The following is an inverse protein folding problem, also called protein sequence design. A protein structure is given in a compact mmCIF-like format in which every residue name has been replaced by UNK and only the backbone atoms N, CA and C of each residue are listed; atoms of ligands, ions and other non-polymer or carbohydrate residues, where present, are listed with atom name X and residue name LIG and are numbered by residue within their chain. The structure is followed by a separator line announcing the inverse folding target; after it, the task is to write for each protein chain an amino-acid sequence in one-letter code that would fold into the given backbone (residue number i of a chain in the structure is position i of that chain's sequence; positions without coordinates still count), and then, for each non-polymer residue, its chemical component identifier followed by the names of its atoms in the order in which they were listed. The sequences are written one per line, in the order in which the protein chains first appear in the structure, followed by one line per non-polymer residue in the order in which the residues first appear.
data_IF_089416297499
#
_entry.id   IF_089416297499
#
_cell.length_a   1.000
_cell.length_b   1.000
_cell.length_c   1.000
_cell.angle_alpha   90.00
_cell.angle_beta   90.00
_cell.angle_gamma   90.00
#
_symmetry.space_group_name_H-M   'P 1'
#
loop_
_entity.id
_entity.type
_entity.pdbx_description
1 polymer ?
#
# COMPACT_ATOMS: atom_id res chain seq x y z
N UNK A 1 -3.37 -69.37 28.60
CA UNK A 1 -2.51 -67.82 28.33
C UNK A 1 -2.22 -67.16 26.99
N UNK A 2 -3.30 -66.02 27.20
CA UNK A 2 -3.86 -65.26 25.49
C UNK A 2 -3.86 -64.10 26.20
N UNK A 3 -2.33 -63.27 25.54
CA UNK A 3 -2.47 -61.86 25.80
C UNK A 3 -1.40 -61.57 25.18
N UNK A 4 -1.29 -61.90 23.89
CA UNK A 4 0.08 -61.22 22.67
C UNK A 4 -0.40 -61.06 21.55
N UNK A 5 -1.49 -59.97 21.40
CA UNK A 5 -2.18 -59.07 19.30
C UNK A 5 -2.30 -57.56 19.86
N UNK A 6 -2.02 -57.35 21.02
CA UNK A 6 -2.50 -55.96 20.85
C UNK A 6 -1.33 -55.25 20.57
N UNK A 7 0.11 -55.42 20.89
CA UNK A 7 1.21 -54.62 20.43
C UNK A 7 1.47 -53.97 19.07
N UNK A 8 1.08 -55.10 18.20
CA UNK A 8 1.36 -54.49 16.69
C UNK A 8 0.53 -53.35 16.20
N UNK A 9 -1.04 -53.70 17.00
CA UNK A 9 -2.07 -52.90 16.31
C UNK A 9 -1.95 -51.15 16.91
N UNK A 10 -1.12 -50.97 18.26
CA UNK A 10 -0.91 -49.82 18.65
C UNK A 10 0.19 -49.10 18.08
N UNK A 11 0.76 -49.52 17.26
CA UNK A 11 2.03 -49.14 16.08
C UNK A 11 1.29 -48.75 15.15
N UNK A 12 0.07 -49.77 14.48
CA UNK A 12 -0.20 -48.88 13.59
C UNK A 12 -1.23 -47.76 13.76
N UNK A 13 -2.03 -48.05 14.48
CA UNK A 13 -2.97 -46.52 15.08
C UNK A 13 -2.11 -45.48 15.26
N UNK A 14 -0.83 -45.07 15.46
CA UNK A 14 0.44 -44.23 16.27
C UNK A 14 0.15 -43.65 14.51
N UNK A 15 0.75 -44.35 13.64
CA UNK A 15 1.03 -44.13 12.23
C UNK A 15 0.23 -43.39 11.18
N UNK A 16 -1.29 -43.82 11.61
CA UNK A 16 -2.32 -42.83 11.14
C UNK A 16 -3.08 -41.50 11.49
N UNK A 17 -2.28 -41.53 13.14
CA UNK A 17 -3.06 -40.75 13.52
C UNK A 17 -1.91 -39.34 13.39
N UNK A 18 -0.24 -39.62 13.20
CA UNK A 18 0.40 -38.77 12.70
C UNK A 18 0.85 -38.10 10.98
N UNK A 19 0.12 -39.02 10.41
CA UNK A 19 -0.67 -38.90 9.05
C UNK A 19 -1.90 -37.60 9.09
N UNK A 20 -2.34 -38.41 9.91
CA UNK A 20 -4.14 -37.13 10.06
C UNK A 20 -3.58 -35.93 10.41
N UNK A 21 -2.42 -35.45 11.77
CA UNK A 21 -2.07 -34.78 11.78
C UNK A 21 -0.94 -33.75 10.65
N UNK A 22 -0.44 -34.51 9.68
CA UNK A 22 0.38 -34.08 9.12
C UNK A 22 0.22 -33.41 7.70
N UNK A 23 -1.42 -34.13 7.41
CA UNK A 23 -2.27 -33.53 6.68
C UNK A 23 -3.12 -32.46 7.46
N UNK A 24 -3.93 -32.38 8.18
CA UNK A 24 -4.18 -31.03 8.78
C UNK A 24 -3.44 -29.75 9.08
N UNK A 25 -2.05 -30.20 9.33
CA UNK A 25 -0.81 -29.15 9.24
C UNK A 25 -0.59 -28.71 8.21
N UNK A 26 -0.80 -29.66 7.22
CA UNK A 26 -0.45 -28.68 5.80
C UNK A 26 -1.90 -28.07 4.86
N UNK A 27 -2.93 -28.60 4.98
CA UNK A 27 -4.02 -28.05 4.88
C UNK A 27 -4.08 -26.48 5.49
N UNK A 28 -3.69 -26.03 6.77
CA UNK A 28 -3.40 -25.28 7.60
C UNK A 28 -2.43 -23.91 6.92
N UNK A 29 -1.34 -24.91 6.90
CA UNK A 29 0.11 -23.95 6.05
C UNK A 29 -0.62 -23.47 4.98
N UNK A 30 -0.83 -24.28 3.86
CA UNK A 30 -1.72 -23.56 1.98
C UNK A 30 -2.86 -22.94 2.50
N UNK A 31 -3.34 -22.48 3.43
CA UNK A 31 -4.70 -21.56 4.18
C UNK A 31 -3.98 -20.27 4.20
N UNK A 32 -3.07 -20.54 5.54
CA UNK A 32 -2.04 -19.44 5.73
C UNK A 32 -1.65 -18.35 4.61
N UNK A 33 -0.98 -19.21 4.22
CA UNK A 33 -0.03 -18.77 2.74
C UNK A 33 -1.09 -17.84 1.59
N UNK A 34 -2.23 -18.87 1.69
CA UNK A 34 -3.12 -17.95 0.89
C UNK A 34 -3.52 -16.45 1.19
N UNK A 35 -4.06 -16.91 2.76
CA UNK A 35 -4.46 -15.34 3.42
C UNK A 35 -3.25 -14.42 3.22
N UNK A 36 -1.72 -14.59 3.84
CA UNK A 36 -0.71 -13.24 3.47
C UNK A 36 -0.83 -13.18 1.79
N UNK A 37 -0.77 -13.98 0.86
CA UNK A 37 -0.80 -13.30 -0.28
C UNK A 37 -1.93 -13.02 -0.66
N UNK A 38 -2.85 -13.08 -0.67
CA UNK A 38 -4.18 -11.94 -0.73
C UNK A 38 -3.71 -10.42 0.32
N UNK A 39 -3.38 -10.60 1.56
CA UNK A 39 -3.13 -9.57 2.40
C UNK A 39 -2.34 -8.35 1.61
N UNK A 40 -0.90 -9.39 1.04
CA UNK A 40 0.14 -8.71 0.56
C UNK A 40 -0.05 -7.60 -0.55
N UNK A 41 -0.81 -8.31 -1.32
CA UNK A 41 -1.61 -7.31 -2.83
C UNK A 41 -2.22 -6.17 -2.38
N UNK A 42 -3.22 -6.17 -1.24
CA UNK A 42 -3.97 -5.01 -0.75
C UNK A 42 -3.42 -4.03 0.17
N UNK A 43 -2.48 -4.53 0.69
CA UNK A 43 -1.95 -3.47 1.57
C UNK A 43 -0.78 -2.85 0.28
N UNK A 44 -0.30 -3.20 -0.66
CA UNK A 44 0.80 -2.48 -1.45
C UNK A 44 -0.13 -1.37 -1.88
N UNK A 45 -1.18 -1.45 -2.37
CA UNK A 45 -1.97 -0.20 -2.77
C UNK A 45 -2.20 0.46 -1.80
N UNK A 46 -2.58 0.08 -0.56
CA UNK A 46 -3.05 0.90 0.52
C UNK A 46 -1.17 2.14 0.76
N UNK A 47 -0.51 1.24 0.84
CA UNK A 47 0.98 1.60 0.74
C UNK A 47 0.97 3.18 -0.27
N UNK A 48 0.98 2.19 -1.40
CA UNK A 48 1.26 3.35 -2.17
C UNK A 48 0.28 4.78 -2.44
N UNK A 49 -1.08 4.43 -1.93
CA UNK A 49 -1.89 5.72 -1.96
C UNK A 49 -1.75 6.34 -0.25
N UNK A 50 -0.87 6.19 0.14
CA UNK A 50 -0.63 6.84 1.38
C UNK A 50 0.77 7.25 1.14
N UNK A 51 1.77 6.96 0.37
CA UNK A 51 3.10 7.42 -0.28
C UNK A 51 2.92 8.53 -1.14
N UNK A 52 1.72 8.45 -1.88
CA UNK A 52 1.28 9.31 -3.08
C UNK A 52 1.03 10.73 -2.25
N UNK A 53 -0.04 10.44 -1.22
CA UNK A 53 -0.43 11.52 -0.33
C UNK A 53 0.61 12.61 0.41
N UNK A 54 1.14 11.98 1.32
CA UNK A 54 2.86 12.15 2.08
C UNK A 54 3.80 12.90 0.91
N UNK A 55 3.62 12.20 -0.37
CA UNK A 55 4.65 13.51 -1.29
C UNK A 55 4.07 14.00 -1.98
N UNK A 56 2.70 14.58 -2.34
CA UNK A 56 2.08 15.32 -2.90
C UNK A 56 2.15 16.91 -1.37
N UNK A 57 1.76 16.47 -0.55
CA UNK A 57 2.19 17.32 0.98
C UNK A 57 3.38 17.73 0.51
N UNK A 58 4.63 16.94 0.68
CA UNK A 58 5.81 17.65 0.63
C UNK A 58 5.61 18.37 -0.74
N UNK A 59 5.78 18.29 -2.38
CA UNK A 59 5.85 18.46 -2.88
C UNK A 59 5.00 20.32 -3.18
N UNK A 60 3.96 20.33 -2.28
CA UNK A 60 3.36 21.48 -1.85
C UNK A 60 4.27 22.43 -0.75
N UNK A 61 4.78 22.10 -0.27
CA UNK A 61 5.28 22.16 0.81
C UNK A 61 6.74 23.22 -0.44
N UNK A 62 7.39 22.29 -0.62
CA UNK A 62 8.70 22.77 -1.50
C UNK A 62 7.81 23.56 -2.11
N UNK A 63 7.16 23.69 -2.92
CA UNK A 63 6.34 24.89 -3.87
C UNK A 63 6.38 26.19 -3.40
N UNK A 64 5.59 25.73 -1.79
CA UNK A 64 5.33 27.31 -1.37
C UNK A 64 6.49 27.52 -0.49
N UNK A 65 7.68 27.00 -0.52
CA UNK A 65 9.31 27.41 -0.28
C UNK A 65 9.92 28.24 -1.11
N UNK A 66 9.42 27.87 -2.70
CA UNK A 66 10.04 27.87 -3.99
C UNK A 66 9.41 29.46 -4.19
N UNK A 67 7.75 29.41 -3.51
CA UNK A 67 7.50 30.79 -4.33
C UNK A 67 7.72 31.62 -3.18
N UNK A 68 8.46 31.29 -1.75
CA UNK A 68 8.54 32.05 -1.14
C UNK A 68 9.92 33.16 -1.32
N UNK A 69 10.79 32.16 -1.62
CA UNK A 69 12.11 32.51 -2.58
C UNK A 69 11.94 33.39 -3.48
N UNK A 70 11.15 32.99 -4.51
CA UNK A 70 10.99 33.51 -5.73
C UNK A 70 8.98 33.70 -6.29
N UNK A 71 8.89 34.99 -5.87
CA UNK A 71 6.88 35.34 -5.69
C UNK A 71 6.71 34.91 -7.30
N UNK A 72 7.44 35.15 -8.60
CA UNK A 72 7.81 35.06 -9.82
C UNK A 72 7.70 33.45 -10.19
N UNK A 73 7.53 32.74 -9.55
CA UNK A 73 7.59 31.54 -9.89
C UNK A 73 5.91 30.99 -10.45
N UNK A 74 6.09 30.57 -11.85
CA UNK A 74 5.20 30.74 -12.44
C UNK A 74 5.21 28.48 -13.35
N UNK A 75 6.10 28.09 -13.53
CA UNK A 75 6.75 27.29 -13.72
C UNK A 75 6.50 26.17 -12.74
N UNK A 76 6.07 25.04 -13.42
CA UNK A 76 5.50 23.50 -12.68
C UNK A 76 6.78 22.80 -11.67
N UNK A 77 6.88 22.85 -10.35
CA UNK A 77 8.40 21.82 -10.23
C UNK A 77 7.80 20.98 -10.17
N UNK A 78 8.63 19.90 -10.74
CA UNK A 78 8.90 18.65 -10.64
C UNK A 78 9.44 17.92 -9.31
N UNK A 79 8.82 17.07 -8.41
CA UNK A 79 9.96 16.76 -7.35
C UNK A 79 9.39 14.99 -7.62
N UNK A 80 10.98 14.38 -7.13
CA UNK A 80 10.44 12.74 -7.21
C UNK A 80 11.05 12.14 -5.58
N UNK A 81 10.18 11.41 -4.94
CA UNK A 81 9.92 11.29 -3.66
C UNK A 81 9.84 9.71 -3.64
N UNK A 82 10.77 8.70 -3.31
CA UNK A 82 10.74 7.63 -3.39
C UNK A 82 9.87 7.07 -4.69
N UNK A 83 10.58 7.26 -5.80
CA UNK A 83 10.11 6.58 -6.95
C UNK A 83 8.82 7.45 -7.45
N UNK A 84 7.96 8.38 -6.40
CA UNK A 84 6.51 8.89 -6.95
C UNK A 84 7.05 10.40 -7.48
N UNK A 85 6.06 11.01 -9.14
CA UNK A 85 7.09 11.76 -9.61
C UNK A 85 5.44 12.93 -9.03
N UNK A 86 5.86 13.78 -8.25
CA UNK A 86 5.07 14.56 -7.65
C UNK A 86 4.85 16.24 -8.60
N UNK A 87 4.10 16.59 -9.40
CA UNK A 87 3.82 17.62 -10.57
C UNK A 87 3.06 19.18 -9.38
N UNK A 88 3.95 20.06 -9.31
CA UNK A 88 2.99 21.19 -8.58
C UNK A 88 3.28 22.31 -9.50
N UNK A 89 1.44 22.60 -9.67
CA UNK A 89 1.84 24.06 -10.64
C UNK A 89 0.76 25.11 -9.75
N UNK A 90 0.22 26.14 -10.83
CA UNK A 90 -0.64 27.28 -10.14
C UNK A 90 -1.55 27.31 -11.60
N UNK A 91 -2.78 26.60 -11.16
CA UNK A 91 -3.41 26.62 -12.25
C UNK A 91 -4.85 27.59 -12.04
N UNK A 92 -5.03 28.31 -13.75
CA UNK A 92 -5.80 29.39 -14.02
C UNK A 92 -7.28 28.70 -14.26
N UNK A 93 -8.42 29.41 -14.36
CA UNK A 93 -9.87 28.01 -14.90
C UNK A 93 -9.63 27.61 -15.80
N UNK A 94 -10.25 26.48 -16.52
CA UNK A 94 -10.63 25.92 -15.23
C UNK A 94 -10.70 25.25 -14.16
N UNK A 95 -11.01 25.24 -12.81
CA UNK A 95 -10.44 24.91 -11.41
C UNK A 95 -11.23 23.17 -11.39
N UNK A 96 -10.24 22.48 -10.65
CA UNK A 96 -10.45 21.70 -10.25
C UNK A 96 -11.69 21.90 -8.75
N UNK A 97 -12.13 20.59 -8.70
CA UNK A 97 -13.39 20.88 -7.67
C UNK A 97 -12.14 20.82 -6.00
N UNK A 98 -12.70 21.85 -5.14
CA UNK A 98 -11.87 21.89 -3.58
C UNK A 98 -10.64 23.44 -4.25
N UNK A 99 -10.73 23.93 -5.25
CA UNK A 99 -10.21 25.45 -5.29
C UNK A 99 -11.29 26.40 -4.92
N UNK A 100 -11.08 27.55 -4.19
CA UNK A 100 -11.92 28.54 -4.11
C UNK A 100 -12.32 29.43 -5.96
N UNK A 101 -13.21 29.14 -5.80
CA UNK A 101 -14.10 29.93 -7.11
C UNK A 101 -13.76 31.36 -6.96
N UNK A 102 -13.24 31.61 -6.22
CA UNK A 102 -12.47 33.10 -5.71
C UNK A 102 -12.34 34.15 -6.81
N UNK A 103 -12.81 34.60 -8.25
CA UNK A 103 -12.70 35.41 -9.04
C UNK A 103 -10.68 35.17 -9.84
N UNK A 104 -11.24 35.24 -11.11
CA UNK A 104 -10.46 35.24 -12.50
C UNK A 104 -8.86 35.38 -12.39
N UNK A 105 -8.31 35.86 -10.74
CA UNK A 105 -6.75 36.52 -10.55
C UNK A 105 -6.60 35.51 -9.70
N UNK A 106 -6.92 34.34 -9.03
CA UNK A 106 -6.84 33.58 -8.05
C UNK A 106 -6.46 32.62 -8.56
N UNK A 107 -5.00 32.04 -8.89
CA UNK A 107 -4.46 30.57 -8.85
C UNK A 107 -4.69 29.52 -8.05
N UNK A 108 -5.08 28.26 -8.43
CA UNK A 108 -5.26 27.79 -7.59
C UNK A 108 -3.55 26.55 -7.40
N UNK A 109 -3.26 26.89 -6.29
CA UNK A 109 -2.25 25.40 -6.12
C UNK A 109 -2.39 23.95 -5.97
N UNK A 110 -1.99 23.32 -7.26
CA UNK A 110 -2.65 22.13 -7.40
C UNK A 110 -1.40 21.13 -7.20
N UNK A 111 -1.19 19.97 -6.88
CA UNK A 111 0.10 19.20 -6.86
C UNK A 111 -0.71 17.68 -6.70
N UNK A 112 0.05 17.08 -8.26
CA UNK A 112 -0.58 15.83 -8.36
C UNK A 112 0.75 14.71 -8.18
N UNK A 113 0.27 13.79 -7.21
CA UNK A 113 1.27 12.63 -7.19
C UNK A 113 0.63 11.61 -8.27
N UNK A 114 2.11 11.36 -8.94
CA UNK A 114 1.67 9.79 -10.18
C UNK A 114 3.15 8.95 -9.66
N UNK A 115 2.57 7.29 -9.70
CA UNK A 115 3.35 6.20 -9.36
C UNK A 115 3.21 5.07 -10.38
#
# INVERSE_FOLDING_TARGET
METNNNYQNNKGVVLVTVIIFVIIMSILAVSVLFVMTNEARTVEYNIKRIKAAYAAQAGFQNYLEALRSDPSLTTPINLVIDGISVETYIQGPPFPAGCPTGGASNGCIVATATY
#
